data_IF_683488464696
#
_entry.id   IF_683488464696
#
_cell.length_a   1.000
_cell.length_b   1.000
_cell.length_c   1.000
_cell.angle_alpha   90.00
_cell.angle_beta   90.00
_cell.angle_gamma   90.00
#
_symmetry.space_group_name_H-M   'P 1'
#
loop_
_entity.id
_entity.type
_entity.pdbx_description
1 polymer ?
#
# COMPACT_ATOMS: atom_id res chain seq x y z
N UNK A 1 37.52 -28.50 -35.55
CA UNK A 1 37.15 -26.79 -34.61
C UNK A 1 35.43 -26.85 -34.88
N UNK A 2 34.78 -27.09 -34.27
CA UNK A 2 33.17 -26.84 -34.27
C UNK A 2 33.21 -25.79 -33.25
N UNK A 3 32.87 -24.39 -33.31
CA UNK A 3 32.51 -23.41 -33.10
C UNK A 3 31.28 -23.60 -32.73
N UNK A 4 30.74 -24.05 -31.56
CA UNK A 4 28.97 -24.10 -30.73
C UNK A 4 28.83 -22.57 -30.74
N UNK A 5 28.15 -21.73 -31.42
CA UNK A 5 27.33 -20.88 -30.72
C UNK A 5 25.96 -20.77 -29.69
N UNK A 6 26.70 -20.66 -28.59
CA UNK A 6 25.93 -20.51 -27.63
C UNK A 6 24.94 -18.91 -27.94
N UNK A 7 23.70 -19.48 -28.11
CA UNK A 7 22.72 -18.86 -28.49
C UNK A 7 22.31 -18.33 -27.10
N UNK A 8 22.36 -17.39 -26.30
CA UNK A 8 22.13 -16.82 -25.46
C UNK A 8 20.35 -16.24 -25.38
N UNK A 9 19.77 -17.32 -25.10
CA UNK A 9 18.08 -17.36 -24.86
C UNK A 9 18.11 -16.09 -23.61
N UNK A 10 17.64 -14.88 -24.44
CA UNK A 10 16.76 -13.84 -23.45
C UNK A 10 15.41 -14.47 -23.01
N UNK A 11 15.53 -14.90 -21.91
CA UNK A 11 14.22 -15.68 -21.25
C UNK A 11 13.23 -14.33 -21.29
N UNK A 12 12.00 -15.61 -21.53
CA UNK A 12 10.51 -14.43 -21.81
C UNK A 12 10.39 -13.98 -20.33
N UNK A 13 10.82 -12.49 -20.30
CA UNK A 13 9.54 -12.28 -19.08
C UNK A 13 8.07 -12.68 -18.66
N UNK A 14 8.24 -13.12 -17.13
CA UNK A 14 7.03 -13.68 -17.35
C UNK A 14 5.68 -12.22 -17.00
N UNK A 15 4.00 -12.91 -17.14
CA UNK A 15 3.48 -11.97 -17.35
C UNK A 15 3.14 -11.01 -15.98
N UNK A 16 3.15 -11.61 -15.00
CA UNK A 16 3.72 -11.09 -13.58
C UNK A 16 4.69 -9.94 -13.59
N UNK A 17 5.83 -10.22 -14.13
CA UNK A 17 6.91 -9.21 -14.31
C UNK A 17 6.70 -7.56 -15.58
N UNK A 18 6.13 -8.60 -16.88
CA UNK A 18 5.55 -7.30 -17.47
C UNK A 18 4.48 -6.31 -17.00
N UNK A 19 3.42 -7.50 -15.89
CA UNK A 19 2.53 -6.25 -15.20
C UNK A 19 3.04 -5.26 -14.70
N UNK A 20 3.93 -5.81 -13.72
CA UNK A 20 4.76 -5.10 -12.81
C UNK A 20 5.52 -3.97 -13.53
N UNK A 21 5.88 -3.89 -14.99
CA UNK A 21 6.36 -2.76 -15.23
C UNK A 21 5.30 -2.07 -15.76
N UNK A 22 4.09 -2.07 -15.94
CA UNK A 22 3.44 -1.41 -16.71
C UNK A 22 2.75 -0.53 -15.30
N UNK A 23 2.63 -1.30 -14.16
CA UNK A 23 2.52 -0.43 -13.09
C UNK A 23 3.40 0.61 -12.57
N UNK A 24 4.67 0.08 -12.46
CA UNK A 24 5.98 1.23 -12.56
C UNK A 24 5.76 2.04 -13.69
N UNK A 25 5.47 2.04 -14.59
CA UNK A 25 5.49 3.17 -15.81
C UNK A 25 4.34 3.69 -15.38
N UNK A 26 2.97 3.74 -15.31
CA UNK A 26 1.95 4.17 -14.63
C UNK A 26 1.71 5.31 -13.31
N UNK A 27 2.71 4.96 -12.20
CA UNK A 27 2.84 5.45 -11.43
C UNK A 27 4.51 6.66 -11.29
N UNK A 28 4.87 6.52 -12.38
CA UNK A 28 6.22 7.46 -13.03
C UNK A 28 5.56 8.39 -13.74
N UNK A 29 4.57 7.95 -15.00
CA UNK A 29 3.64 9.21 -15.57
C UNK A 29 2.60 9.68 -15.12
N UNK A 30 2.07 9.54 -13.83
CA UNK A 30 0.84 10.33 -13.34
C UNK A 30 0.60 11.67 -13.81
N UNK A 31 1.46 11.98 -13.18
CA UNK A 31 1.69 13.82 -12.85
C UNK A 31 1.62 14.17 -14.21
N UNK A 32 2.52 13.33 -15.03
CA UNK A 32 3.01 13.83 -17.05
C UNK A 32 1.11 14.07 -17.40
N UNK A 33 0.57 12.72 -17.16
CA UNK A 33 -0.74 12.31 -17.64
C UNK A 33 -1.82 13.25 -17.25
N UNK A 34 -2.02 13.70 -15.94
CA UNK A 34 -2.32 14.81 -15.27
C UNK A 34 -2.49 16.29 -15.47
N UNK A 35 -1.05 16.54 -16.00
CA UNK A 35 -1.05 17.65 -16.23
C UNK A 35 -1.02 17.94 -17.79
N UNK A 36 -1.55 17.01 -18.93
CA UNK A 36 -1.86 17.20 -19.92
C UNK A 36 -3.32 17.01 -20.17
N UNK A 37 -4.26 16.71 -18.76
CA UNK A 37 -5.16 17.37 -19.14
C UNK A 37 -6.27 16.88 -20.11
N UNK A 38 -5.69 15.47 -20.95
CA UNK A 38 -7.01 15.20 -21.91
C UNK A 38 -7.14 13.48 -21.43
N UNK A 39 -7.51 12.83 -22.22
CA UNK A 39 -7.68 11.63 -22.63
C UNK A 39 -6.67 11.11 -23.32
N UNK A 40 -5.94 9.99 -23.63
CA UNK A 40 -4.67 9.44 -23.80
C UNK A 40 -4.48 8.26 -23.39
N UNK A 41 -4.23 6.98 -24.77
CA UNK A 41 -4.27 6.13 -24.63
C UNK A 41 -2.33 5.74 -24.55
N UNK A 42 -2.14 4.36 -24.05
CA UNK A 42 -0.61 4.49 -23.76
C UNK A 42 -0.50 2.81 -24.39
N UNK A 43 1.05 2.56 -25.47
CA UNK A 43 1.23 0.89 -25.39
C UNK A 43 2.51 1.47 -24.60
N UNK A 44 3.06 0.31 -23.80
CA UNK A 44 4.59 -0.04 -23.05
C UNK A 44 5.54 -0.97 -24.17
N UNK A 45 7.00 0.19 -24.58
CA UNK A 45 7.74 0.07 -24.92
C UNK A 45 9.19 -0.69 -24.58
N UNK A 46 9.86 -1.72 -25.00
CA UNK A 46 10.57 -2.34 -24.62
C UNK A 46 11.71 -1.85 -23.41
N UNK A 47 11.35 -0.60 -23.45
CA UNK A 47 12.74 -0.02 -22.57
C UNK A 47 11.47 0.21 -20.83
N UNK A 48 10.37 0.08 -21.27
CA UNK A 48 9.53 -0.21 -19.97
C UNK A 48 8.89 1.57 -19.87
N UNK A 49 8.84 2.22 -20.72
CA UNK A 49 8.22 3.60 -21.18
C UNK A 49 6.81 3.51 -21.56
N UNK A 50 6.12 4.65 -21.10
CA UNK A 50 4.21 4.72 -21.65
C UNK A 50 4.85 5.42 -23.19
N UNK A 51 4.30 4.87 -23.80
CA UNK A 51 4.36 5.53 -25.50
C UNK A 51 2.85 5.93 -25.66
N UNK A 52 2.47 7.51 -26.04
CA UNK A 52 0.94 7.83 -26.25
C UNK A 52 0.83 6.84 -27.67
N UNK A 53 -0.63 6.09 -27.48
CA UNK A 53 -1.13 5.79 -28.83
C UNK A 53 -2.59 5.80 -29.25
N UNK A 54 -2.98 5.98 -30.64
CA UNK A 54 -4.28 6.53 -31.04
C UNK A 54 -5.37 5.38 -30.24
N UNK A 55 -6.47 6.00 -29.79
CA UNK A 55 -7.69 5.57 -28.62
C UNK A 55 -8.20 3.95 -30.14
N UNK A 56 -8.19 2.73 -28.95
CA UNK A 56 -8.46 1.70 -29.34
C UNK A 56 -7.25 1.16 -30.31
N UNK A 57 -6.12 1.79 -29.70
CA UNK A 57 -4.82 0.79 -30.27
C UNK A 57 -4.66 -0.69 -30.00
N UNK A 58 -4.35 -1.81 -30.95
CA UNK A 58 -4.98 -3.02 -30.16
C UNK A 58 -3.19 -3.14 -29.45
N UNK A 59 -1.83 -2.63 -29.44
CA UNK A 59 -1.39 -2.65 -28.41
C UNK A 59 -0.99 -1.47 -27.19
N UNK A 60 -2.19 -0.92 -27.09
CA UNK A 60 -2.53 -0.24 -25.28
C UNK A 60 -2.76 -1.28 -24.31
N UNK A 61 -1.72 -0.53 -23.33
CA UNK A 61 -2.13 -1.53 -22.05
C UNK A 61 -3.06 -0.22 -20.84
N UNK A 62 -2.77 0.69 -21.30
CA UNK A 62 -3.27 2.27 -20.13
C UNK A 62 -4.27 3.33 -21.08
N UNK A 63 -5.03 3.42 -20.15
CA UNK A 63 -5.85 4.78 -21.11
C UNK A 63 -5.98 5.57 -19.23
N UNK A 64 -5.25 7.04 -19.71
CA UNK A 64 -5.24 8.08 -18.96
C UNK A 64 -6.83 8.96 -18.82
N UNK A 65 -7.87 8.84 -17.86
CA UNK A 65 -9.03 9.64 -17.76
C UNK A 65 -8.33 10.81 -16.90
N UNK A 66 -8.62 11.66 -17.58
CA UNK A 66 -8.76 13.28 -16.69
C UNK A 66 -9.93 13.13 -15.35
N UNK A 67 -9.37 13.40 -13.99
CA UNK A 67 -10.63 13.36 -12.98
C UNK A 67 -10.56 12.03 -12.57
N UNK A 68 -10.42 11.13 -13.39
CA UNK A 68 -10.80 9.57 -12.78
C UNK A 68 -9.26 8.92 -12.78
N UNK A 69 -7.79 9.07 -13.69
CA UNK A 69 -6.48 8.28 -13.56
C UNK A 69 -6.82 6.85 -14.38
N UNK A 70 -5.47 6.60 -14.27
CA UNK A 70 -5.56 5.17 -14.62
C UNK A 70 -6.48 4.45 -14.90
N UNK A 71 -6.74 3.89 -16.31
CA UNK A 71 -7.48 2.44 -16.41
C UNK A 71 -6.89 1.65 -17.17
N UNK A 72 -6.68 0.55 -16.75
CA UNK A 72 -6.45 -0.35 -17.97
C UNK A 72 -7.07 -0.82 -19.29
N UNK A 73 -6.20 -0.82 -20.02
CA UNK A 73 -6.73 -1.16 -21.20
C UNK A 73 -6.31 -2.55 -21.83
N UNK A 74 -6.13 -3.63 -21.11
CA UNK A 74 -5.92 -4.94 -21.46
C UNK A 74 -6.79 -5.53 -21.18
N UNK A 75 -7.44 -6.82 -22.55
CA UNK A 75 -8.20 -7.57 -22.26
C UNK A 75 -8.90 -8.31 -21.10
N UNK A 76 -9.99 -8.36 -20.82
CA UNK A 76 -10.36 -9.04 -19.86
C UNK A 76 -9.93 -10.14 -19.37
N UNK A 77 -9.45 -11.12 -20.39
CA UNK A 77 -8.89 -12.47 -20.35
C UNK A 77 -6.75 -12.29 -20.08
N UNK A 78 -6.42 -11.16 -20.19
CA UNK A 78 -5.22 -10.70 -20.53
C UNK A 78 -4.70 -10.97 -19.04
N UNK A 79 -3.40 -11.78 -18.70
CA UNK A 79 -2.79 -12.67 -17.72
C UNK A 79 -2.24 -11.79 -16.58
N UNK A 80 -1.78 -10.32 -17.29
CA UNK A 80 -1.46 -9.32 -16.72
C UNK A 80 -2.28 -8.09 -15.63
N UNK A 81 -3.68 -8.47 -16.58
CA UNK A 81 -4.87 -7.89 -16.32
C UNK A 81 -5.17 -7.67 -14.55
N UNK A 82 -5.80 -8.47 -14.17
CA UNK A 82 -5.64 -8.46 -12.67
C UNK A 82 -4.44 -8.24 -11.88
N UNK A 83 -3.30 -8.30 -11.93
CA UNK A 83 -2.18 -7.21 -11.38
C UNK A 83 -2.29 -5.84 -11.49
N UNK A 84 -2.21 -5.20 -12.75
CA UNK A 84 -2.37 -3.85 -13.39
C UNK A 84 -3.83 -2.95 -12.54
N UNK A 85 -5.19 -3.95 -12.30
CA UNK A 85 -5.91 -3.55 -11.66
C UNK A 85 -6.14 -3.26 -10.19
N UNK A 86 -5.28 -4.12 -9.45
CA UNK A 86 -5.00 -3.71 -8.30
C UNK A 86 -4.02 -2.78 -7.78
N UNK A 87 -3.00 -2.40 -8.57
CA UNK A 87 -2.25 -0.96 -8.18
C UNK A 87 -2.67 0.23 -9.44
N UNK A 88 -3.43 0.25 -10.19
CA UNK A 88 -4.08 1.09 -10.82
C UNK A 88 -4.66 2.58 -10.11
N UNK A 89 -5.33 2.59 -8.88
CA UNK A 89 -5.68 3.22 -8.41
C UNK A 89 -4.88 4.06 -7.49
N UNK A 90 -3.82 3.31 -7.15
CA UNK A 90 -2.33 3.73 -6.27
C UNK A 90 -1.73 4.63 -7.14
N UNK A 91 -1.43 3.90 -8.70
CA UNK A 91 -0.94 5.06 -9.92
C UNK A 91 -0.78 5.81 -10.05
N UNK A 92 -2.59 5.92 -9.76
CA UNK A 92 -3.18 7.52 -10.29
C UNK A 92 -3.30 8.67 -9.28
N UNK A 93 -2.20 8.39 -8.31
CA UNK A 93 -2.18 9.55 -7.41
C UNK A 93 -1.04 10.35 -7.50
N UNK A 94 -1.85 11.51 -7.30
CA UNK A 94 -0.75 12.69 -7.77
C UNK A 94 -0.53 13.95 -6.38
N UNK A 95 -0.22 14.62 -6.34
CA UNK A 95 -0.12 15.89 -5.43
C UNK A 95 -1.73 16.57 -5.56
N UNK A 96 -2.35 16.59 -6.03
CA UNK A 96 -3.97 16.89 -6.34
C UNK A 96 -4.56 16.01 -6.07
N UNK A 97 -4.00 15.04 -6.34
CA UNK A 97 -5.72 14.06 -5.77
C UNK A 97 -4.64 12.67 -4.94
N UNK A 98 -4.09 13.17 -3.86
CA UNK A 98 -3.29 11.71 -3.38
C UNK A 98 -3.87 10.95 -2.38
N UNK A 99 -3.45 9.75 -2.48
CA UNK A 99 -3.40 8.60 -1.74
C UNK A 99 -3.57 8.16 -0.63
N UNK A 100 -4.00 7.39 -0.08
CA UNK A 100 -3.74 6.61 2.08
C UNK A 100 -4.22 5.38 1.85
N UNK A 101 -2.98 4.19 1.72
CA UNK A 101 -3.87 2.87 1.34
C UNK A 101 -3.14 2.33 3.02
N UNK A 102 -3.94 1.75 3.60
CA UNK A 102 -4.18 0.59 4.91
C UNK A 102 -3.58 -0.82 4.11
N UNK A 103 -3.00 -1.08 4.86
CA UNK A 103 -3.14 -3.03 4.59
C UNK A 103 -2.86 -3.67 5.68
N UNK A 104 -3.46 -4.58 6.15
CA UNK A 104 -3.25 -6.15 6.98
C UNK A 104 -2.97 -7.42 6.37
N UNK A 105 -2.72 -8.32 6.99
CA UNK A 105 -2.33 -9.60 6.70
C UNK A 105 -3.32 -10.25 8.00
N UNK A 106 -4.29 -11.41 7.56
CA UNK A 106 -5.22 -11.74 8.74
C UNK A 106 -5.49 -13.16 8.69
N UNK A 107 -5.63 -13.85 9.60
CA UNK A 107 -6.09 -15.26 10.02
C UNK A 107 -8.21 -15.25 9.43
N UNK A 108 -8.62 -15.83 8.91
CA UNK A 108 -9.84 -16.48 8.72
C UNK A 108 -10.86 -15.32 10.08
N UNK A 109 -10.76 -15.53 11.10
CA UNK A 109 -10.92 -15.20 12.41
C UNK A 109 -10.56 -14.23 12.63
N UNK A 110 -9.88 -13.20 11.72
CA UNK A 110 -9.40 -11.88 12.32
C UNK A 110 -8.29 -11.34 13.55
N UNK A 111 -7.28 -12.38 13.03
CA UNK A 111 -6.26 -12.16 14.17
C UNK A 111 -5.12 -11.99 13.22
N UNK A 112 -4.13 -10.95 13.89
CA UNK A 112 -2.61 -10.92 12.91
C UNK A 112 -1.32 -11.17 13.44
N UNK A 113 -1.87 -12.05 14.54
CA UNK A 113 -0.75 -12.65 15.34
C UNK A 113 -1.81 -13.17 16.81
N UNK A 114 -1.24 -14.54 16.82
CA UNK A 114 -1.23 -15.34 18.42
C UNK A 114 -0.91 -14.27 19.56
N UNK A 115 -1.76 -14.78 20.94
CA UNK A 115 -1.10 -13.89 22.39
C UNK A 115 -0.05 -13.23 22.38
N UNK A 116 0.93 -14.77 21.87
CA UNK A 116 2.34 -14.81 22.99
C UNK A 116 3.36 -13.73 21.32
N UNK A 117 2.52 -13.21 20.61
CA UNK A 117 3.18 -12.31 19.22
C UNK A 117 3.28 -12.63 18.33
N UNK A 118 3.44 -14.01 17.88
CA UNK A 118 3.61 -15.01 16.65
C UNK A 118 2.66 -14.49 15.81
N UNK A 119 3.78 -14.20 14.51
CA UNK A 119 2.92 -13.20 13.34
C UNK A 119 3.27 -13.38 12.18
N UNK A 120 4.30 -14.39 12.25
CA UNK A 120 5.02 -14.97 11.16
C UNK A 120 4.45 -16.09 9.97
N UNK A 121 4.28 -15.85 9.09
CA UNK A 121 3.79 -16.75 8.14
C UNK A 121 1.90 -16.87 8.36
N UNK A 122 1.27 -15.74 8.97
CA UNK A 122 -0.06 -15.73 9.29
C UNK A 122 -0.91 -15.55 7.74
N UNK A 123 0.28 -14.88 6.86
CA UNK A 123 0.05 -14.51 5.10
C UNK A 123 1.15 -15.15 4.51
N UNK A 124 0.52 -15.70 3.12
CA UNK A 124 1.38 -16.32 2.22
C UNK A 124 2.73 -15.31 1.64
N UNK A 125 3.86 -16.32 1.14
CA UNK A 125 4.71 -15.47 0.09
C UNK A 125 3.94 -14.14 -0.96
N UNK A 126 2.90 -14.15 -1.14
CA UNK A 126 2.23 -13.64 -2.26
C UNK A 126 2.15 -11.97 -1.87
N UNK A 127 1.84 -12.01 -0.40
CA UNK A 127 1.58 -10.89 0.32
C UNK A 127 2.71 -10.01 0.52
N UNK A 128 3.56 -10.86 0.98
CA UNK A 128 5.09 -10.34 1.39
C UNK A 128 5.46 -9.63 0.01
N UNK A 129 5.05 -10.25 -1.14
CA UNK A 129 5.48 -9.18 -2.84
C UNK A 129 4.69 -8.08 -2.41
N UNK A 130 3.42 -8.61 -2.16
CA UNK A 130 2.41 -7.59 -1.80
C UNK A 130 2.85 -6.44 -1.43
N UNK A 131 3.27 -6.30 -0.12
CA UNK A 131 4.30 -5.31 0.44
C UNK A 131 5.34 -4.54 -0.30
N UNK A 132 6.05 -5.45 -0.54
CA UNK A 132 6.98 -4.78 -1.14
C UNK A 132 6.58 -4.03 -2.55
N UNK A 133 5.93 -4.35 -3.31
CA UNK A 133 4.95 -3.78 -4.29
C UNK A 133 4.27 -2.73 -4.08
N UNK A 134 3.21 -2.23 -2.89
CA UNK A 134 3.38 -1.17 -2.17
C UNK A 134 4.66 -0.32 -1.71
N UNK A 135 5.26 -0.37 -1.33
CA UNK A 135 6.51 0.58 -0.84
C UNK A 135 7.77 0.71 -1.62
N UNK A 136 7.23 0.11 -3.21
CA UNK A 136 7.93 0.22 -4.25
C UNK A 136 7.07 1.89 -4.88
N UNK A 137 5.90 1.55 -4.63
CA UNK A 137 4.78 2.26 -5.39
C UNK A 137 4.64 3.49 -4.28
N UNK A 138 4.34 3.45 -3.16
CA UNK A 138 4.19 4.67 -2.26
C UNK A 138 5.40 5.49 -1.61
N UNK A 139 5.38 6.70 -1.73
CA UNK A 139 6.49 7.90 -0.98
C UNK A 139 6.63 8.03 0.02
N UNK A 140 5.78 7.56 0.92
CA UNK A 140 5.96 6.86 2.27
C UNK A 140 5.36 6.05 2.74
N UNK A 141 5.80 5.15 3.97
CA UNK A 141 5.24 4.08 4.70
C UNK A 141 5.85 4.50 6.15
N UNK A 142 3.96 4.20 6.48
CA UNK A 142 4.16 4.53 8.35
C UNK A 142 3.70 3.20 8.91
N UNK A 143 4.85 3.09 9.74
CA UNK A 143 4.31 1.96 10.86
C UNK A 143 4.78 2.59 12.23
N UNK A 144 3.56 2.08 13.00
CA UNK A 144 3.98 2.03 14.49
C UNK A 144 4.71 1.57 15.24
N UNK A 145 4.76 2.51 15.97
CA UNK A 145 5.73 1.94 17.24
C UNK A 145 5.76 0.19 17.82
N UNK A 146 4.47 -0.32 18.40
CA UNK A 146 4.27 -1.87 18.43
C UNK A 146 5.16 -2.71 17.47
N UNK A 147 4.94 -2.52 15.97
CA UNK A 147 5.54 -3.14 14.97
C UNK A 147 6.83 -3.05 15.01
N UNK A 148 7.53 -1.88 15.18
CA UNK A 148 8.58 -1.68 15.33
C UNK A 148 9.78 -2.77 16.54
N UNK A 149 8.35 -2.85 17.30
CA UNK A 149 9.45 -3.13 18.71
C UNK A 149 8.85 -4.79 18.57
N UNK A 150 8.07 -5.41 17.63
CA UNK A 150 8.08 -6.91 17.56
C UNK A 150 8.53 -7.52 16.57
N UNK A 151 9.02 -6.51 15.30
CA UNK A 151 9.76 -7.24 14.45
C UNK A 151 11.00 -7.06 13.66
N UNK A 152 11.42 -5.66 14.54
CA UNK A 152 12.59 -4.68 14.16
C UNK A 152 12.54 -4.75 12.29
N UNK A 153 11.63 -4.20 11.28
CA UNK A 153 11.44 -4.55 10.22
C UNK A 153 12.57 -3.33 9.74
N UNK A 154 12.95 -3.36 8.41
CA UNK A 154 13.41 -2.79 7.67
C UNK A 154 12.74 -1.77 6.53
N UNK A 155 11.21 -2.15 6.37
CA UNK A 155 10.63 -1.06 5.68
C UNK A 155 11.15 -0.42 4.46
N UNK A 156 12.20 -1.41 3.83
CA UNK A 156 12.48 -1.28 2.25
C UNK A 156 11.97 -1.79 1.42
N UNK A 157 12.23 -1.42 0.38
CA UNK A 157 12.22 -2.37 -1.20
C UNK A 157 13.02 -3.16 -1.47
N UNK A 158 12.66 -4.61 -1.78
CA UNK A 158 13.63 -5.34 -1.66
C UNK A 158 13.25 -6.89 -2.61
N UNK A 159 11.94 -7.15 -2.75
CA UNK A 159 11.46 -8.48 -3.67
C UNK A 159 11.07 -7.70 -5.01
N UNK A 160 10.74 -6.94 -5.40
CA UNK A 160 10.41 -6.13 -6.33
C UNK A 160 11.40 -4.78 -7.23
N UNK A 161 11.61 -4.87 -8.51
CA UNK A 161 12.07 -3.37 -8.66
C UNK A 161 11.22 -2.13 -8.11
N UNK A 162 11.92 -1.24 -7.97
CA UNK A 162 11.54 0.03 -7.11
C UNK A 162 12.20 0.86 -6.22
N UNK A 163 12.05 1.83 -5.67
CA UNK A 163 12.32 2.72 -5.12
C UNK A 163 11.93 2.38 -3.41
N UNK A 164 12.87 2.90 -2.01
CA UNK A 164 12.44 2.43 -1.08
C UNK A 164 11.33 3.71 -0.86
N UNK A 165 10.49 3.55 -0.09
CA UNK A 165 9.52 5.16 0.70
C UNK A 165 10.41 5.97 1.52
N UNK A 166 10.23 7.09 1.88
CA UNK A 166 10.13 7.32 3.10
C UNK A 166 9.43 6.29 4.78
N UNK A 167 10.41 6.14 5.44
CA UNK A 167 10.21 5.12 6.53
C UNK A 167 9.69 6.23 7.24
N UNK A 168 8.72 6.39 8.17
CA UNK A 168 7.86 6.68 8.66
C UNK A 168 7.17 6.44 10.40
N UNK A 169 7.85 6.72 11.58
CA UNK A 169 8.53 5.64 12.67
C UNK A 169 7.00 6.30 13.54
N UNK A 170 5.49 5.77 13.97
CA UNK A 170 4.64 6.87 14.27
C UNK A 170 4.60 6.17 15.91
N UNK A 171 5.79 6.93 17.06
CA UNK A 171 5.33 6.41 18.40
C UNK A 171 5.29 7.82 19.26
N UNK A 172 4.04 7.86 19.10
CA UNK A 172 3.06 9.02 19.88
C UNK A 172 4.10 9.31 21.81
N UNK A 173 3.83 7.97 22.31
CA UNK A 173 4.50 7.72 23.83
C UNK A 173 6.02 8.20 23.40
N UNK A 174 6.73 7.90 22.50
CA UNK A 174 8.24 7.79 22.35
C UNK A 174 8.46 6.95 23.33
N UNK A 175 8.45 5.29 23.16
CA UNK A 175 8.68 4.18 23.80
C UNK A 175 9.83 3.12 22.87
N UNK A 176 10.16 3.66 22.18
CA UNK A 176 10.89 2.85 21.05
C UNK A 176 12.50 3.39 21.49
N UNK A 177 13.71 1.91 21.85
CA UNK A 177 15.12 2.43 21.90
C UNK A 177 15.49 2.93 20.42
N UNK A 178 16.74 3.07 20.23
CA UNK A 178 17.96 3.80 19.14
C UNK A 178 18.00 2.71 18.13
N UNK A 179 18.08 1.57 18.96
CA UNK A 179 18.82 0.21 18.38
C UNK A 179 17.93 -0.99 17.62
N UNK A 180 16.54 -0.47 17.08
CA UNK A 180 16.15 -0.57 16.02
C UNK A 180 16.96 -0.26 14.74
N UNK A 181 16.39 -1.51 13.78
CA UNK A 181 17.22 -1.23 12.67
C UNK A 181 16.51 0.01 11.57
N UNK A 182 15.10 0.47 11.80
CA UNK A 182 15.20 1.52 10.94
C UNK A 182 15.71 2.82 11.26
N UNK A 183 16.02 2.82 12.91
CA UNK A 183 17.21 3.95 13.17
C UNK A 183 18.50 3.80 13.32
N UNK A 184 19.41 2.91 12.74
CA UNK A 184 20.08 2.50 12.95
C UNK A 184 20.91 2.14 11.71
N UNK A 185 19.97 1.27 10.68
CA UNK A 185 20.53 0.86 9.15
C UNK A 185 20.73 1.76 7.97
N UNK A 186 20.71 2.87 8.01
CA UNK A 186 21.00 3.94 7.18
C UNK A 186 19.96 3.25 6.01
N UNK A 187 19.11 2.35 5.47
CA UNK A 187 18.94 1.86 4.23
C UNK A 187 18.10 2.85 3.27
N UNK A 188 17.48 3.77 4.38
CA UNK A 188 16.07 4.38 3.45
C UNK A 188 15.96 6.00 4.55
N UNK A 189 15.61 6.87 3.80
CA UNK A 189 15.80 7.88 5.12
C UNK A 189 14.16 7.50 5.76
N UNK A 190 14.54 8.35 7.22
CA UNK A 190 13.43 8.03 8.27
C UNK A 190 13.18 9.23 8.92
N UNK A 191 12.08 9.15 9.55
CA UNK A 191 11.35 10.36 10.22
C UNK A 191 10.57 9.38 11.55
N UNK A 192 11.03 10.01 12.66
CA UNK A 192 10.93 9.17 14.27
C UNK A 192 9.63 10.52 14.69
N UNK A 193 8.17 9.73 14.30
CA UNK A 193 7.28 11.10 14.69
C UNK A 193 7.09 10.67 16.45
N UNK A 194 6.86 11.84 17.26
CA UNK A 194 5.98 11.78 18.46
C UNK A 194 5.27 12.91 19.07
N UNK A 195 5.38 12.51 20.21
CA UNK A 195 4.60 13.96 20.76
C UNK A 195 5.86 14.61 21.40
N UNK A 196 4.96 16.49 20.71
CA UNK A 196 6.30 17.30 21.32
C UNK A 196 6.71 17.49 22.56
N UNK A 197 5.97 17.24 23.22
CA UNK A 197 5.83 16.99 25.21
C UNK A 197 7.25 16.28 24.99
N UNK A 198 7.41 15.46 24.64
CA UNK A 198 8.66 14.57 24.87
C UNK A 198 10.03 14.32 24.42
N UNK A 199 10.07 15.53 23.65
CA UNK A 199 11.28 16.08 22.98
C UNK A 199 11.88 17.14 23.69
N UNK A 200 13.19 17.02 23.29
CA UNK A 200 14.03 18.44 24.20
C UNK A 200 14.16 19.52 22.64
N UNK A 201 14.46 20.78 22.99
CA UNK A 201 14.37 21.95 21.77
C UNK A 201 15.16 21.67 21.06
N UNK A 202 16.15 21.36 21.39
CA UNK A 202 17.48 21.37 20.09
C UNK A 202 17.72 19.91 19.74
N UNK A 203 16.66 18.71 20.22
CA UNK A 203 16.58 17.93 19.65
C UNK A 203 16.31 17.56 18.27
N UNK A 204 16.93 16.74 17.19
CA UNK A 204 17.21 16.63 15.85
C UNK A 204 16.92 15.31 14.92
N UNK A 205 17.58 14.43 16.06
CA UNK A 205 17.64 13.34 15.55
C UNK A 205 17.58 12.38 16.57
N UNK A 206 16.93 11.09 16.46
CA UNK A 206 16.83 9.84 17.49
C UNK A 206 17.98 8.70 16.32
N UNK A 207 18.63 7.74 17.04
CA UNK A 207 19.85 7.43 16.01
C UNK A 207 20.18 7.93 14.42
N UNK A 208 19.73 7.33 13.40
CA UNK A 208 19.82 8.27 11.96
C UNK A 208 18.95 8.42 11.93
N UNK A 209 17.67 8.55 12.39
CA UNK A 209 16.36 8.78 12.27
C UNK A 209 16.59 10.37 12.29
N UNK A 210 15.42 11.29 11.35
CA UNK A 210 15.03 12.13 11.61
C UNK A 210 13.97 13.01 12.94
N UNK A 211 14.12 13.11 14.13
CA UNK A 211 13.01 13.17 15.01
C UNK A 211 12.01 14.41 14.12
N UNK A 212 10.66 14.09 14.62
CA UNK A 212 9.90 14.94 14.26
C UNK A 212 8.58 15.21 15.14
N UNK A 213 8.59 16.03 15.73
CA UNK A 213 7.60 17.13 17.32
C UNK A 213 6.71 17.27 16.40
N UNK A 214 5.36 16.34 16.44
CA UNK A 214 3.91 16.84 16.45
C UNK A 214 3.25 17.38 18.11
N UNK A 215 2.79 18.16 17.63
CA UNK A 215 2.12 19.01 18.85
C UNK A 215 0.88 17.93 19.24
N UNK A 216 1.02 17.46 20.98
CA UNK A 216 0.31 16.68 21.59
C UNK A 216 -0.90 17.10 22.48
N UNK A 217 -2.10 16.67 22.73
CA UNK A 217 -2.94 16.94 23.03
C UNK A 217 -3.51 15.75 24.43
N UNK A 218 -4.35 16.27 25.18
CA UNK A 218 -4.42 15.25 26.21
C UNK A 218 -4.80 13.85 25.74
N UNK A 219 -5.78 14.00 24.46
CA UNK A 219 -5.86 12.78 23.53
C UNK A 219 -4.68 11.89 22.97
N UNK A 220 -3.30 12.82 22.67
CA UNK A 220 -2.06 12.35 22.29
C UNK A 220 -2.25 12.70 20.99
N UNK A 221 -1.21 12.41 20.10
CA UNK A 221 -0.60 13.23 19.03
C UNK A 221 -1.82 12.46 18.09
N UNK A 222 -2.24 13.44 17.39
CA UNK A 222 -3.37 13.86 16.00
C UNK A 222 -2.44 12.59 14.67
N UNK A 223 -2.99 11.79 14.42
CA UNK A 223 -2.72 10.96 13.09
C UNK A 223 -2.46 12.12 12.37
N UNK A 224 -3.88 12.97 12.01
CA UNK A 224 -4.10 13.99 11.06
C UNK A 224 -2.92 14.66 10.55
N UNK A 225 -2.17 15.05 11.64
CA UNK A 225 -0.90 16.32 11.73
C UNK A 225 0.13 15.77 10.83
N UNK A 226 0.20 14.02 10.90
CA UNK A 226 1.50 13.01 10.38
C UNK A 226 0.57 13.18 8.57
N UNK A 227 -0.14 12.94 8.60
CA UNK A 227 -0.64 12.92 6.95
C UNK A 227 -0.52 14.20 6.21
N UNK A 228 -0.64 15.38 6.90
CA UNK A 228 -0.60 16.80 6.58
C UNK A 228 0.69 17.19 6.45
N UNK A 229 1.78 16.57 7.67
CA UNK A 229 3.13 16.98 7.48
C UNK A 229 3.42 16.12 5.98
N UNK A 230 3.29 14.63 5.83
CA UNK A 230 3.77 13.93 4.62
C UNK A 230 3.47 14.91 3.42
N UNK A 231 1.91 15.21 3.08
CA UNK A 231 1.62 16.11 2.37
C UNK A 231 2.40 17.39 2.04
N UNK A 232 2.77 17.72 2.59
CA UNK A 232 3.44 19.25 2.87
C UNK A 232 4.70 18.68 2.43
N UNK A 233 5.25 18.10 2.70
CA UNK A 233 6.76 17.22 2.16
C UNK A 233 6.55 16.89 0.72
N UNK A 234 5.21 16.44 0.05
CA UNK A 234 5.05 16.47 -1.35
C UNK A 234 4.67 15.16 -1.74
N UNK A 235 4.42 14.06 -0.53
CA UNK A 235 4.11 12.75 -0.71
C UNK A 235 2.97 12.50 -1.14
N UNK A 236 2.57 12.17 -2.24
CA UNK A 236 1.33 11.93 -3.07
C UNK A 236 0.57 10.04 -2.72
N UNK A 237 1.23 9.33 -2.24
CA UNK A 237 0.87 8.50 -2.19
C UNK A 237 1.09 8.15 -0.58
N UNK A 238 0.97 7.61 0.66
CA UNK A 238 1.14 7.24 1.61
C UNK A 238 0.76 5.73 2.31
N UNK A 239 1.35 4.86 2.52
CA UNK A 239 1.12 3.49 2.85
C UNK A 239 1.13 3.02 4.32
N UNK A 240 0.39 2.74 5.04
CA UNK A 240 -0.41 2.84 6.39
C UNK A 240 0.38 1.04 6.60
N UNK A 241 1.53 0.55 7.09
CA UNK A 241 1.83 -0.79 7.32
C UNK A 241 1.82 -1.34 8.49
N UNK A 242 1.46 -2.43 8.84
CA UNK A 242 1.55 -2.87 10.47
C UNK A 242 0.46 -2.89 10.89
N UNK A 243 0.78 -3.13 12.54
CA UNK A 243 -0.30 -3.87 13.59
C UNK A 243 -1.92 -3.58 13.28
N UNK A 244 -2.44 -3.66 13.57
CA UNK A 244 -4.00 -3.78 13.85
C UNK A 244 -4.45 -2.26 14.37
N UNK A 245 -3.51 -1.61 15.32
CA UNK A 245 -3.90 -0.63 16.09
C UNK A 245 -3.40 1.01 15.39
N UNK A 246 -2.43 0.43 14.38
CA UNK A 246 -2.16 2.02 13.61
C UNK A 246 -3.01 1.60 12.67
N UNK A 247 -3.32 0.70 11.91
CA UNK A 247 -3.90 0.82 10.71
C UNK A 247 -5.61 1.46 11.06
N UNK A 248 -6.27 0.63 12.59
CA UNK A 248 -7.38 1.36 13.15
C UNK A 248 -7.39 2.67 13.07
N UNK A 249 -6.76 3.14 14.03
CA UNK A 249 -6.54 4.52 13.89
C UNK A 249 -6.45 5.51 12.64
N UNK A 250 -5.95 4.82 11.98
CA UNK A 250 -5.85 5.72 10.55
C UNK A 250 -7.33 6.03 9.86
N UNK A 251 -7.92 4.38 9.94
CA UNK A 251 -9.43 3.93 9.55
C UNK A 251 -10.47 4.58 10.46
N UNK A 252 -10.04 4.91 12.04
CA UNK A 252 -11.15 5.71 12.35
C UNK A 252 -11.47 7.29 12.61
N UNK A 253 -9.86 7.51 11.95
CA UNK A 253 -9.82 8.97 11.34
C UNK A 253 -10.02 9.36 10.31
N UNK A 254 -10.65 8.12 9.44
CA UNK A 254 -11.09 8.81 8.09
C UNK A 254 -10.28 9.20 7.28
N UNK A 255 -8.97 8.65 7.39
CA UNK A 255 -7.56 9.25 6.93
C UNK A 255 -7.39 7.79 5.99
N UNK A 256 -7.97 6.75 5.41
CA UNK A 256 -7.43 6.34 4.69
C UNK A 256 -8.35 6.01 3.24
N UNK A 257 -8.29 6.46 2.47
CA UNK A 257 -8.82 6.24 0.96
C UNK A 257 -8.81 4.62 0.55
N UNK A 258 -8.34 3.52 0.97
CA UNK A 258 -8.03 2.19 0.16
C UNK A 258 -7.77 1.25 1.72
N UNK A 259 -8.32 0.60 1.99
CA UNK A 259 -7.88 -0.47 2.97
C UNK A 259 -7.97 -1.86 2.10
N UNK A 260 -6.68 -2.45 2.29
CA UNK A 260 -6.21 -3.61 1.86
C UNK A 260 -6.05 -5.13 2.85
N UNK A 261 -7.34 -5.25 2.60
CA UNK A 261 -6.95 -6.99 3.84
C UNK A 261 -6.96 -8.37 3.10
N UNK A 262 -5.24 -9.12 3.34
CA UNK A 262 -5.38 -10.15 3.13
C UNK A 262 -5.69 -11.27 3.79
N UNK A 263 -6.59 -12.20 3.37
CA UNK A 263 -7.07 -13.04 4.55
C UNK A 263 -6.81 -14.37 4.48
N UNK A 264 -5.71 -15.05 4.98
CA UNK A 264 -5.16 -16.27 5.01
C UNK A 264 -6.68 -17.11 5.15
N UNK A 265 -6.16 -18.83 4.91
CA UNK A 265 -7.26 -19.77 4.99
C UNK A 265 -6.37 -20.48 6.38
N UNK A 266 -6.37 -19.85 7.51
CA UNK A 266 -5.91 -19.94 9.20
C UNK A 266 -6.80 -19.51 9.88
N UNK A 267 -7.75 -20.33 11.14
CA UNK A 267 -7.62 -19.87 12.24
C UNK A 267 -6.44 -19.92 12.92
N UNK A 268 -6.77 -18.79 13.83
CA UNK A 268 -6.16 -18.68 15.32
C UNK A 268 -6.58 -18.81 16.60
N UNK A 269 -7.90 -18.39 16.85
CA UNK A 269 -8.32 -18.64 17.71
C UNK A 269 -9.10 -17.58 18.69
N UNK A 270 -7.81 -17.03 18.87
CA UNK A 270 -7.95 -16.01 19.56
C UNK A 270 -6.01 -15.99 19.57
N UNK A 271 -6.18 -13.61 19.73
CA UNK A 271 -4.41 -13.42 19.45
C UNK A 271 -4.64 -12.41 19.31
N UNK A 272 -4.07 -11.35 18.16
CA UNK A 272 -4.21 -9.90 18.32
C UNK A 272 -5.01 -9.57 17.28
N UNK A 273 -6.29 -8.94 17.62
CA UNK A 273 -7.35 -8.33 16.38
C UNK A 273 -6.16 -7.46 15.24
N UNK A 274 -6.93 -7.77 14.35
CA UNK A 274 -6.65 -7.05 12.99
C UNK A 274 -7.01 -5.54 12.72
N UNK A 275 -8.11 -5.77 13.02
CA UNK A 275 -9.36 -4.18 13.06
C UNK A 275 -9.65 -3.79 14.32
N UNK A 276 -9.86 -2.72 15.10
CA UNK A 276 -10.20 -2.75 16.11
C UNK A 276 -10.70 -1.08 16.14
N UNK A 277 -12.15 -0.89 15.75
CA UNK A 277 -12.71 0.52 15.77
C UNK A 277 -13.65 0.58 17.56
N UNK A 278 -14.21 1.83 17.44
CA UNK A 278 -15.41 1.56 18.32
C UNK A 278 -16.48 1.53 18.26
N UNK A 279 -17.48 0.80 19.11
CA UNK A 279 -18.75 -0.17 19.15
C UNK A 279 -19.24 0.83 18.60
N UNK A 280 -20.45 -0.02 16.92
CA UNK A 280 -21.64 0.66 16.89
C UNK A 280 -22.56 0.02 17.38
N UNK A 281 -23.68 0.45 17.62
CA UNK A 281 -24.86 0.48 18.05
C UNK A 281 -25.30 -0.60 16.94
N UNK A 282 -26.03 -0.37 15.82
CA UNK A 282 -26.38 -0.26 14.32
C UNK A 282 -25.68 -0.71 13.51
N UNK A 283 -25.86 -1.63 13.00
CA UNK A 283 -24.87 -2.22 11.37
C UNK A 283 -25.21 -0.97 10.02
N UNK A 284 -26.13 -0.07 10.60
CA UNK A 284 -26.54 0.90 9.64
C UNK A 284 -25.11 1.90 9.50
N UNK A 285 -24.33 2.01 10.85
CA UNK A 285 -23.16 3.10 11.59
C UNK A 285 -21.78 2.31 10.99
N UNK A 286 -22.05 0.75 10.54
CA UNK A 286 -20.60 0.54 9.95
C UNK A 286 -20.48 0.49 8.43
N UNK A 287 -19.15 0.94 8.59
CA UNK A 287 -18.48 0.78 7.08
C UNK A 287 -18.55 -0.32 6.33
N UNK A 288 -19.35 -0.05 4.85
CA UNK A 288 -19.50 -0.76 3.59
C UNK A 288 -19.23 -0.06 2.46
N UNK A 289 -17.94 -0.55 2.49
CA UNK A 289 -17.30 -0.09 0.95
C UNK A 289 -17.43 -0.95 -0.15
N UNK A 290 -16.94 -0.25 -1.50
CA UNK A 290 -17.27 -0.69 -2.67
C UNK A 290 -15.85 -1.55 -2.30
N UNK A 291 -15.27 -2.88 -3.04
CA UNK A 291 -14.59 -3.84 -3.28
C UNK A 291 -14.15 -4.56 -4.33
N UNK A 292 -13.06 -5.02 -4.08
CA UNK A 292 -12.81 -5.79 -4.99
C UNK A 292 -11.89 -7.24 -4.52
N UNK A 293 -12.09 -8.19 -4.96
CA UNK A 293 -11.19 -9.29 -4.64
C UNK A 293 -10.55 -9.85 -5.51
N UNK A 294 -9.30 -10.47 -5.10
CA UNK A 294 -8.01 -10.70 -6.20
C UNK A 294 -7.72 -12.16 -4.92
N UNK A 295 -7.36 -12.86 -6.21
CA UNK A 295 -6.32 -14.18 -5.39
C UNK A 295 -4.99 -13.79 -5.03
N UNK A 296 -4.63 -14.08 -3.70
CA UNK A 296 -3.01 -13.75 -3.67
C UNK A 296 -2.32 -15.13 -3.59
N UNK A 297 -2.18 -16.43 -4.11
CA UNK A 297 -1.85 -17.61 -3.67
C UNK A 297 -2.64 -17.95 -3.33
N UNK A 298 -2.23 -18.51 -1.89
CA UNK A 298 -3.28 -19.00 -0.59
C UNK A 298 -4.27 -18.37 -0.23
N UNK A 299 -3.94 -17.11 -0.29
CA UNK A 299 -4.87 -16.27 0.52
C UNK A 299 -5.78 -15.36 -0.41
N UNK A 300 -6.75 -14.88 0.26
CA UNK A 300 -7.63 -14.03 -0.80
C UNK A 300 -7.30 -12.19 -0.43
N UNK A 301 -7.17 -11.37 -0.88
CA UNK A 301 -7.25 -10.05 -0.80
C UNK A 301 -8.48 -9.23 -1.18
N UNK A 302 -8.93 -8.61 -0.51
CA UNK A 302 -9.67 -7.47 -0.55
C UNK A 302 -9.41 -6.18 -0.54
N UNK A 303 -9.82 -5.40 -1.79
CA UNK A 303 -9.34 -4.12 -2.23
C UNK A 303 -10.13 -3.03 -1.87
N UNK A 304 -10.91 -2.67 -1.00
CA UNK A 304 -11.99 -1.77 -0.72
C UNK A 304 -11.63 -0.18 -0.66
N UNK A 305 -12.06 0.23 -1.32
CA UNK A 305 -12.04 1.94 -1.57
C UNK A 305 -13.27 2.70 -0.39
N UNK A 306 -12.88 3.13 0.25
CA UNK A 306 -13.08 3.70 1.20
C UNK A 306 -13.59 5.54 0.81
N UNK A 307 -12.95 5.94 -0.30
CA UNK A 307 -13.45 7.41 -1.15
C UNK A 307 -14.70 7.10 -1.63
N UNK A 308 -15.21 6.54 -1.90
CA UNK A 308 -16.90 5.92 -2.36
C UNK A 308 -17.83 5.85 -1.19
N UNK A 309 -18.82 6.64 -1.39
CA UNK A 309 -19.95 6.49 -0.57
C UNK A 309 -20.40 5.01 -0.36
N UNK A 310 -20.51 4.55 1.11
CA UNK A 310 -21.27 3.22 1.00
C UNK A 310 -22.05 2.68 -0.01
N UNK A 311 -21.71 1.39 -0.47
CA UNK A 311 -22.80 1.47 -1.36
C UNK A 311 -23.75 0.07 -0.51
N UNK A 312 -25.36 0.63 -0.66
CA UNK A 312 -26.15 -0.59 0.12
C UNK A 312 -26.44 -1.84 -0.89
N UNK A 313 -26.10 -2.68 0.08
CA UNK A 313 -25.81 -4.00 -0.79
C UNK A 313 -27.44 -4.63 -1.21
N UNK A 314 -28.32 -3.75 -0.84
CA UNK A 314 -29.76 -4.34 -1.38
C UNK A 314 -29.66 -4.64 -2.99
N UNK A 315 -29.04 -3.88 -3.55
CA UNK A 315 -29.21 -3.96 -5.19
C UNK A 315 -28.09 -5.30 -6.22
N UNK A 316 -27.85 -5.84 -5.26
CA UNK A 316 -27.05 -6.90 -5.79
C UNK A 316 -27.99 -8.43 -6.02
N UNK A 317 -27.76 -9.02 -7.15
CA UNK A 317 -27.97 -10.02 -7.79
C UNK A 317 -27.66 -10.96 -6.51
N UNK A 318 -29.39 -11.50 -6.12
CA UNK A 318 -29.39 -12.98 -5.23
C UNK A 318 -28.89 -14.04 -6.17
N UNK A 319 -27.83 -14.10 -6.84
CA UNK A 319 -26.98 -15.01 -6.87
C UNK A 319 -25.56 -15.45 -6.20
N UNK A 320 -25.39 -16.94 -5.84
CA UNK A 320 -23.88 -17.41 -5.48
C UNK A 320 -23.36 -17.60 -6.71
N UNK A 321 -22.23 -16.83 -7.27
CA UNK A 321 -20.73 -17.35 -7.91
C UNK A 321 -19.74 -17.40 -7.37
N UNK A 322 -18.99 -18.44 -7.92
CA UNK A 322 -17.52 -18.68 -7.99
C UNK A 322 -16.28 -17.47 -8.09
N UNK A 323 -16.16 -16.68 -7.27
CA UNK A 323 -15.33 -15.94 -7.38
C UNK A 323 -14.16 -15.88 -7.60
N UNK A 324 -13.46 -17.16 -7.13
CA UNK A 324 -11.70 -17.26 -7.49
C UNK A 324 -11.88 -18.98 -7.87
#
# INVERSE_FOLDING_TARGET
>A
MLHTAQHSSAGRRSAADEAWSIVVAAAGDAIRAEAAGVFASFSLDNDGVLRPVAAGHADAVLAWRPGVGWESALPADDPRRALVDLYLPICGATRTRPITVGHLGQSLDGFIATHAGDSQYVTGRENILHLHRLRALCDAIIVGAGTVAADDPQLTTRHVPGPSPLRVIFDPTRGLGDNYRVFSDGSAETLYVCGRSLTRPDESHFGRARLVAIDDHEEGVDVADVVHLLRDRGCARIFIEGGGVTVSTFLEAGLLDRLQIAIAPLIIGDGRPAIRLEPRAVLGDCHRPRYRVFRMGGDVLFDCDLSAPDDNPSAAPADVSRII
#
